data_IF_578266807676
#
_entry.id   IF_578266807676
#
_cell.length_a   1.000
_cell.length_b   1.000
_cell.length_c   1.000
_cell.angle_alpha   90.00
_cell.angle_beta   90.00
_cell.angle_gamma   90.00
#
_symmetry.space_group_name_H-M   'P 1'
#
loop_
_entity.id
_entity.type
_entity.pdbx_description
1 polymer ?
#
# COMPACT_ATOMS: atom_id res chain seq x y z
N UNK A 1 18.37 -10.05 10.09
CA UNK A 1 17.71 -9.17 10.13
C UNK A 1 18.75 -8.15 8.88
N UNK A 2 20.02 -8.29 8.81
CA UNK A 2 21.03 -7.06 7.94
C UNK A 2 20.87 -7.85 6.65
N UNK A 3 20.79 -9.10 6.23
CA UNK A 3 20.76 -9.89 4.61
C UNK A 3 19.72 -9.73 4.17
N UNK A 4 18.43 -9.51 4.66
CA UNK A 4 16.92 -9.69 4.09
C UNK A 4 17.04 -8.39 3.57
N UNK A 5 17.33 -7.20 4.72
CA UNK A 5 17.35 -5.74 4.15
C UNK A 5 18.29 -5.37 2.96
N UNK A 6 18.90 -5.82 3.15
CA UNK A 6 19.71 -5.53 1.66
C UNK A 6 19.54 -6.30 0.33
N UNK A 7 19.50 -7.17 0.72
CA UNK A 7 18.78 -8.38 -0.67
C UNK A 7 17.34 -7.46 -1.09
N UNK A 8 16.29 -6.76 -0.15
CA UNK A 8 15.42 -6.08 -0.58
C UNK A 8 15.99 -4.60 -0.94
N UNK A 9 17.05 -4.04 -0.78
CA UNK A 9 17.11 -2.73 -1.69
C UNK A 9 18.41 -2.88 -2.93
N UNK A 10 19.05 -4.28 -2.75
CA UNK A 10 19.11 -4.56 -4.31
C UNK A 10 18.20 -5.19 -5.42
N UNK A 11 16.93 -4.75 -4.64
CA UNK A 11 16.11 -5.19 -5.92
C UNK A 11 15.90 -4.02 -6.69
N UNK A 12 15.77 -4.74 -8.13
CA UNK A 12 15.54 -3.39 -9.38
C UNK A 12 14.27 -3.38 -9.52
N UNK A 13 12.98 -4.29 -9.15
CA UNK A 13 12.03 -3.63 -9.26
C UNK A 13 11.31 -3.63 -7.94
N UNK A 14 9.89 -3.07 -7.55
CA UNK A 14 8.96 -3.15 -6.26
C UNK A 14 8.43 -4.82 -6.35
N UNK A 15 8.13 -5.11 -7.55
CA UNK A 15 7.28 -6.57 -7.38
C UNK A 15 8.96 -7.55 -6.35
N UNK A 16 10.05 -7.34 -6.93
CA UNK A 16 11.55 -8.32 -6.55
C UNK A 16 11.15 -8.24 -5.00
N UNK A 17 11.10 -7.12 -4.52
CA UNK A 17 11.15 -6.69 -2.91
C UNK A 17 9.44 -7.13 -2.66
N UNK A 18 8.45 -7.09 -3.01
CA UNK A 18 7.36 -7.40 -2.41
C UNK A 18 7.19 -9.23 -2.75
N UNK A 19 7.88 -9.95 -3.42
CA UNK A 19 7.84 -11.45 -3.31
C UNK A 19 8.64 -11.43 -2.31
N UNK A 20 9.91 -11.03 -1.69
CA UNK A 20 10.74 -11.17 -0.51
C UNK A 20 10.24 -11.24 1.02
N UNK A 21 9.23 -9.84 0.60
CA UNK A 21 8.32 -9.22 2.28
C UNK A 21 7.31 -11.08 2.23
N UNK A 22 6.59 -11.26 0.99
CA UNK A 22 5.61 -12.07 1.17
C UNK A 22 6.37 -13.53 1.36
N UNK A 23 7.53 -13.81 1.25
CA UNK A 23 8.42 -15.07 1.72
C UNK A 23 8.54 -15.12 3.52
N UNK A 24 8.55 -14.17 4.21
CA UNK A 24 9.14 -13.44 5.18
C UNK A 24 7.48 -13.56 6.17
N UNK A 25 6.69 -13.28 5.48
CA UNK A 25 5.58 -12.73 5.84
C UNK A 25 4.90 -14.87 6.30
N UNK A 26 4.99 -15.96 5.28
CA UNK A 26 4.91 -16.85 5.91
C UNK A 26 5.45 -17.77 6.75
N UNK A 27 6.80 -17.24 6.92
CA UNK A 27 8.06 -18.04 7.69
C UNK A 27 8.07 -17.20 9.29
N UNK A 28 7.44 -16.33 9.50
CA UNK A 28 7.72 -15.31 10.98
C UNK A 28 6.44 -14.66 11.41
N UNK A 29 4.91 -15.24 11.11
CA UNK A 29 3.61 -14.44 11.63
C UNK A 29 3.89 -12.62 11.29
N UNK A 30 4.95 -12.35 10.75
CA UNK A 30 4.52 -11.15 11.04
C UNK A 30 4.14 -10.74 9.70
N UNK A 31 3.67 -9.33 9.70
CA UNK A 31 2.71 -8.87 8.45
C UNK A 31 3.72 -7.57 7.58
N UNK A 32 4.75 -7.83 7.10
CA UNK A 32 5.92 -7.29 6.45
C UNK A 32 5.42 -6.78 5.29
N UNK A 33 4.67 -7.26 4.28
CA UNK A 33 4.18 -6.48 3.20
C UNK A 33 3.28 -5.37 3.80
N UNK A 34 2.08 -5.74 4.87
CA UNK A 34 1.27 -4.78 5.65
C UNK A 34 2.01 -3.57 5.84
N UNK A 35 3.08 -3.81 6.90
CA UNK A 35 4.05 -3.20 7.19
C UNK A 35 4.86 -1.46 6.28
N UNK A 36 5.36 -2.32 5.30
CA UNK A 36 6.17 -1.97 4.46
C UNK A 36 5.29 -0.97 3.67
N UNK A 37 4.22 -1.82 2.45
CA UNK A 37 3.32 -1.14 1.59
C UNK A 37 2.44 -0.08 2.49
N UNK A 38 1.66 -0.62 3.76
CA UNK A 38 1.00 0.04 4.37
C UNK A 38 1.36 1.36 4.84
N UNK A 39 2.53 1.77 5.10
CA UNK A 39 3.14 2.94 5.79
C UNK A 39 3.32 3.56 4.18
N UNK A 40 4.03 3.58 3.41
CA UNK A 40 4.19 4.17 1.88
C UNK A 40 2.43 4.06 1.05
N UNK A 41 1.60 3.86 1.08
CA UNK A 41 0.22 3.81 0.97
C UNK A 41 -0.70 5.13 1.59
N UNK A 42 -0.41 5.16 3.24
CA UNK A 42 -0.67 6.12 4.04
C UNK A 42 0.04 7.34 3.72
N UNK A 43 1.61 6.88 3.54
CA UNK A 43 2.07 8.38 3.06
C UNK A 43 1.41 9.43 1.87
N UNK A 44 1.45 8.21 1.08
CA UNK A 44 0.49 8.46 -0.32
C UNK A 44 -0.62 9.13 0.30
N UNK A 45 -1.79 8.96 0.63
CA UNK A 45 -2.77 9.61 1.02
C UNK A 45 -2.74 10.44 1.82
N UNK A 46 -1.94 10.69 2.80
CA UNK A 46 -1.04 11.81 3.28
C UNK A 46 -0.94 13.45 2.68
N UNK A 47 -0.14 12.82 1.27
CA UNK A 47 0.28 14.00 0.39
C UNK A 47 -0.68 14.77 -0.42
N UNK A 48 -1.64 13.14 -1.03
CA UNK A 48 -2.81 13.21 -1.96
C UNK A 48 -3.80 14.33 -1.14
N UNK A 49 -3.95 14.22 -0.28
CA UNK A 49 -5.26 14.93 0.44
C UNK A 49 -4.62 16.52 0.48
N UNK A 50 -3.51 16.87 1.19
CA UNK A 50 -2.89 17.94 1.49
C UNK A 50 -2.60 18.32 0.06
N UNK A 51 -2.55 17.26 -1.02
CA UNK A 51 -2.13 18.87 -2.24
C UNK A 51 -3.53 18.85 -3.01
N UNK A 52 -4.58 18.00 -2.60
CA UNK A 52 -5.70 18.38 -3.11
C UNK A 52 -6.23 19.75 -2.02
N UNK A 53 -5.87 19.51 -1.15
CA UNK A 53 -6.58 20.72 0.11
C UNK A 53 -5.84 21.84 -0.67
N UNK A 54 -4.59 21.97 -0.87
CA UNK A 54 -3.85 23.73 -0.79
C UNK A 54 -4.24 23.49 -2.26
N UNK A 55 -4.60 22.88 -3.47
CA UNK A 55 -4.96 23.45 -4.76
C UNK A 55 -6.36 23.66 -4.74
N UNK A 56 -7.53 23.42 -3.79
CA UNK A 56 -8.91 23.25 -3.87
C UNK A 56 -9.79 24.33 -2.75
N UNK A 57 -8.73 24.24 -1.58
CA UNK A 57 -9.37 24.48 -0.39
C UNK A 57 -10.52 23.50 -0.24
N UNK A 58 -10.73 22.43 -0.41
CA UNK A 58 -11.70 21.23 0.09
C UNK A 58 -10.95 19.72 0.75
N UNK A 59 -11.46 19.40 1.54
CA UNK A 59 -10.91 18.59 2.47
C UNK A 59 -11.74 17.41 2.18
N UNK A 60 -11.01 16.15 1.98
CA UNK A 60 -11.17 14.59 0.84
C UNK A 60 -10.68 13.91 1.79
N UNK A 61 -11.41 12.56 1.81
CA UNK A 61 -10.62 11.30 2.13
C UNK A 61 -9.83 10.95 0.72
N UNK A 62 -8.46 10.50 1.00
CA UNK A 62 -7.86 9.45 -0.74
C UNK A 62 -7.92 8.58 0.43
N UNK A 63 -8.13 7.08 -0.34
CA UNK A 63 -7.69 5.95 0.11
C UNK A 63 -7.03 5.02 -1.09
N UNK A 64 -6.08 4.01 -0.63
CA UNK A 64 -5.03 3.94 -1.59
C UNK A 64 -5.39 2.00 -1.61
N UNK A 65 -5.37 1.61 -3.21
CA UNK A 65 -5.58 0.18 -3.59
C UNK A 65 -4.21 -0.38 -4.25
N UNK A 66 -3.22 -1.05 -3.82
CA UNK A 66 -2.35 -1.30 -4.47
C UNK A 66 -2.61 -3.25 -5.07
N UNK A 67 -1.79 -3.38 -6.09
CA UNK A 67 -1.92 -4.20 -6.87
C UNK A 67 -0.43 -5.03 -7.54
N UNK A 68 -0.80 -6.23 -7.25
CA UNK A 68 0.45 -6.66 -8.13
C UNK A 68 0.69 -6.38 -9.34
N UNK A 69 2.00 -7.76 -9.81
CA UNK A 69 1.57 -7.33 -11.29
C UNK A 69 0.67 -8.19 -12.49
N UNK A 70 0.64 -9.04 -11.80
CA UNK A 70 -0.83 -9.51 -12.01
C UNK A 70 -2.38 -8.97 -11.81
N UNK A 71 -2.18 -8.00 -11.48
CA UNK A 71 -3.67 -7.09 -11.56
C UNK A 71 -4.27 -7.97 -10.07
N UNK A 72 -3.45 -8.14 -9.02
CA UNK A 72 -4.12 -8.71 -8.03
C UNK A 72 -4.15 -7.70 -6.74
N UNK A 73 -5.09 -7.38 -6.00
CA UNK A 73 -5.20 -6.13 -4.83
C UNK A 73 -4.75 -7.14 -3.91
N UNK A 74 -3.17 -6.62 -3.36
CA UNK A 74 -2.43 -7.22 -1.92
C UNK A 74 -2.67 -6.43 -0.80
N UNK A 75 -3.04 -4.90 -1.67
CA UNK A 75 -3.11 -4.30 0.09
C UNK A 75 -4.33 -3.25 -0.10
N UNK A 76 -5.51 -2.97 0.71
CA UNK A 76 -6.51 -2.42 0.79
C UNK A 76 -6.65 -1.27 2.01
N UNK A 77 -5.79 0.50 2.12
CA UNK A 77 -6.01 0.72 3.21
C UNK A 77 -7.73 1.31 3.88
N UNK A 78 -7.95 1.18 4.61
CA UNK A 78 -9.25 1.45 5.69
C UNK A 78 -10.27 2.02 5.05
N UNK A 79 -9.73 3.72 4.24
CA UNK A 79 -10.41 4.18 3.49
C UNK A 79 -10.87 3.81 2.20
N UNK A 80 -9.46 3.31 1.71
CA UNK A 80 -10.23 2.53 0.08
C UNK A 80 -10.98 1.65 0.53
N UNK A 81 -10.86 0.45 1.43
CA UNK A 81 -12.36 -0.63 1.71
C UNK A 81 -13.33 0.23 1.50
N UNK A 82 -13.98 0.90 2.35
CA UNK A 82 -15.06 1.48 3.12
C UNK A 82 -15.20 2.17 1.30
N UNK A 83 -14.86 3.37 0.68
CA UNK A 83 -14.88 4.15 -0.59
C UNK A 83 -15.26 3.19 -1.53
N UNK A 84 -14.49 1.94 -1.45
CA UNK A 84 -14.84 1.35 -2.67
C UNK A 84 -16.11 0.33 -2.51
N UNK A 85 -16.29 -0.22 -1.22
CA UNK A 85 -17.23 -0.65 -1.00
C UNK A 85 -19.21 -0.17 -1.08
N UNK A 86 -18.82 1.34 -1.04
CA UNK A 86 -20.03 2.81 -1.21
C UNK A 86 -20.08 2.76 -2.53
N UNK A 87 -18.98 2.90 -3.58
CA UNK A 87 -19.40 3.04 -4.65
C UNK A 87 -19.64 1.96 -5.86
N UNK A 88 -19.25 0.86 -5.33
CA UNK A 88 -19.58 -0.74 -6.24
C UNK A 88 -20.51 -1.44 -6.11
N UNK A 89 -21.32 -1.34 -4.50
CA UNK A 89 -22.30 -1.90 -3.54
C UNK A 89 -23.28 -1.05 -3.46
N UNK A 90 -23.52 0.32 -3.66
CA UNK A 90 -24.23 0.81 -3.53
C UNK A 90 -25.44 1.32 -4.81
N UNK A 91 -25.39 0.25 -5.88
CA UNK A 91 -26.09 0.17 -6.92
C UNK A 91 -27.25 -1.03 -6.58
#
# INVERSE_FOLDING_TARGET
PTSVLQEIFACTTAEAALKILRSLDKDNQKNWVDMVYGAIAYRIEERSQAYIFNHSQKQVQVGSMLFDRDRQIFLKTEVADRLFAEICYSI
#
